data_IF_894635933961
#
_entry.id   IF_894635933961
#
_cell.length_a   1.000
_cell.length_b   1.000
_cell.length_c   1.000
_cell.angle_alpha   90.00
_cell.angle_beta   90.00
_cell.angle_gamma   90.00
#
_symmetry.space_group_name_H-M   'P 1'
#
loop_
_entity.id
_entity.type
_entity.pdbx_description
1 polymer ?
#
# COMPACT_ATOMS: atom_id res chain seq x y z
N UNK A 1 -0.76 4.27 14.11
CA UNK A 1 -0.14 2.86 15.35
C UNK A 1 0.03 1.52 14.65
N UNK A 2 1.13 1.12 14.92
CA UNK A 2 1.02 -0.25 14.49
C UNK A 2 0.84 -1.14 15.14
N UNK A 3 -0.66 -1.57 15.15
CA UNK A 3 -0.87 -2.75 16.93
C UNK A 3 -0.09 -3.73 16.43
N UNK A 4 0.83 -4.09 17.00
CA UNK A 4 1.21 -5.56 17.25
C UNK A 4 -0.03 -6.24 17.64
N UNK A 5 -0.18 -7.52 17.17
CA UNK A 5 -1.57 -8.46 17.59
C UNK A 5 -0.37 -9.77 18.22
N UNK A 6 -0.72 -10.03 19.53
CA UNK A 6 0.28 -11.34 20.16
C UNK A 6 -0.95 -12.25 20.11
N UNK A 7 -0.79 -13.76 20.13
CA UNK A 7 -1.38 -14.78 20.23
C UNK A 7 -0.48 -15.88 20.73
N UNK A 8 -0.70 -16.73 21.92
CA UNK A 8 0.26 -17.35 22.47
C UNK A 8 1.57 -17.11 22.74
N UNK A 9 2.20 -16.26 22.92
CA UNK A 9 3.75 -15.67 22.80
C UNK A 9 4.00 -14.95 21.02
N UNK A 10 3.05 -15.21 20.46
CA UNK A 10 3.51 -15.29 18.97
C UNK A 10 3.36 -13.85 18.31
N UNK A 11 4.21 -13.11 17.73
CA UNK A 11 3.32 -11.92 16.85
C UNK A 11 3.10 -12.23 15.69
N UNK A 12 1.35 -11.65 15.71
CA UNK A 12 1.24 -12.20 14.54
C UNK A 12 0.61 -10.49 13.90
N UNK A 13 0.83 -11.33 12.59
CA UNK A 13 -0.13 -9.76 11.65
C UNK A 13 -1.64 -10.14 10.99
N UNK A 14 -2.38 -9.57 11.17
CA UNK A 14 -3.61 -9.20 10.58
C UNK A 14 -3.64 -8.64 9.48
N UNK A 15 -3.84 -9.21 8.33
CA UNK A 15 -4.00 -8.75 6.72
C UNK A 15 -5.17 -8.78 6.40
N UNK A 16 -5.65 -8.13 5.72
CA UNK A 16 -7.15 -8.31 4.66
C UNK A 16 -7.14 -9.64 3.72
N UNK A 17 -8.17 -10.21 3.74
CA UNK A 17 -8.57 -11.43 2.98
C UNK A 17 -8.46 -10.47 1.54
N UNK A 18 -7.51 -10.76 0.46
CA UNK A 18 -7.17 -10.33 -0.52
C UNK A 18 -6.95 -11.64 -1.77
N UNK A 19 -7.94 -10.62 -2.77
CA UNK A 19 -7.39 -12.29 -4.29
C UNK A 19 -5.98 -12.06 -4.62
N UNK A 20 -5.52 -13.33 -5.28
CA UNK A 20 -4.34 -13.25 -5.85
C UNK A 20 -3.71 -12.15 -6.97
N UNK A 21 -4.69 -11.66 -7.24
CA UNK A 21 -4.49 -10.49 -8.56
C UNK A 21 -4.64 -9.25 -7.28
N UNK A 22 -5.11 -9.14 -6.76
CA UNK A 22 -5.21 -7.79 -5.61
C UNK A 22 -3.55 -7.91 -4.74
N UNK A 23 -3.30 -9.14 -4.16
CA UNK A 23 -1.73 -8.96 -4.04
C UNK A 23 -1.06 -8.53 -4.83
N UNK A 24 -0.49 -9.47 -6.23
CA UNK A 24 0.05 -8.66 -7.06
C UNK A 24 0.20 -7.29 -7.55
N UNK A 25 -1.00 -6.44 -7.62
CA UNK A 25 -0.97 -5.24 -8.06
C UNK A 25 -0.60 -4.74 -6.71
N UNK A 26 -0.79 -5.17 -5.60
CA UNK A 26 -0.10 -4.54 -4.30
C UNK A 26 1.62 -4.67 -4.03
N UNK A 27 1.77 -5.67 -4.60
CA UNK A 27 3.43 -5.80 -4.83
C UNK A 27 3.75 -5.02 -5.64
N UNK A 28 3.15 -4.92 -6.63
CA UNK A 28 3.71 -4.16 -7.54
C UNK A 28 3.93 -2.32 -7.75
N UNK A 29 2.94 -1.92 -6.86
CA UNK A 29 2.94 -0.68 -6.18
C UNK A 29 3.70 -0.28 -5.23
N UNK A 30 4.65 -1.74 -4.21
CA UNK A 30 5.26 -1.74 -3.57
C UNK A 30 6.29 -1.16 -3.82
N UNK A 31 6.84 -1.46 -5.01
CA UNK A 31 8.40 -0.75 -5.88
C UNK A 31 8.24 0.79 -5.95
N UNK A 32 6.96 1.09 -6.31
CA UNK A 32 6.74 2.23 -6.93
C UNK A 32 6.51 3.32 -5.85
N UNK A 33 6.21 2.98 -5.09
CA UNK A 33 6.15 3.38 -3.52
C UNK A 33 7.10 3.76 -2.33
N UNK A 34 8.31 2.78 -2.95
CA UNK A 34 9.46 3.60 -2.39
C UNK A 34 9.97 4.76 -3.28
N UNK A 35 10.04 4.54 -4.53
CA UNK A 35 10.42 5.63 -5.06
C UNK A 35 10.04 7.02 -4.67
N UNK A 36 8.48 7.06 -4.73
CA UNK A 36 7.63 8.07 -4.65
C UNK A 36 7.64 8.75 -3.19
N UNK A 37 7.84 7.91 -2.31
CA UNK A 37 8.66 7.78 -1.18
C UNK A 37 9.73 9.03 -0.25
N UNK A 38 10.59 8.27 -1.54
CA UNK A 38 11.97 9.31 -2.01
C UNK A 38 12.10 10.63 -2.68
N UNK A 39 10.78 10.68 -3.18
CA UNK A 39 10.06 12.30 -3.88
C UNK A 39 9.37 13.30 -2.58
N UNK A 40 9.25 13.05 -1.96
CA UNK A 40 8.33 13.87 -0.65
C UNK A 40 6.98 13.41 -1.50
N UNK A 41 6.66 12.70 -2.54
CA UNK A 41 5.27 13.04 -2.72
C UNK A 41 4.05 12.59 -1.94
N UNK A 42 3.86 12.25 -1.03
CA UNK A 42 3.14 11.25 0.22
C UNK A 42 2.56 10.13 -0.36
N UNK A 43 3.25 9.51 -0.76
CA UNK A 43 2.42 8.15 -1.07
C UNK A 43 1.04 7.44 -0.51
N UNK A 44 0.22 6.96 -0.77
CA UNK A 44 -1.11 6.12 -0.23
C UNK A 44 -0.94 5.14 -0.85
N UNK A 45 -1.23 3.85 -0.41
CA UNK A 45 -2.16 2.72 -1.07
C UNK A 45 -3.28 2.64 -0.25
N UNK A 46 -4.36 2.83 -1.10
CA UNK A 46 -5.69 2.71 -0.95
C UNK A 46 -6.61 1.12 -0.96
N UNK A 47 -7.60 0.70 -0.28
CA UNK A 47 -8.23 -0.33 -1.03
C UNK A 47 -8.98 -0.42 -2.11
N UNK A 48 -8.81 -1.33 -2.40
CA UNK A 48 -8.50 -2.77 -2.44
C UNK A 48 -6.61 -2.70 -2.87
N UNK A 49 -6.48 -1.84 -4.01
CA UNK A 49 -4.62 -2.26 -4.34
C UNK A 49 -4.97 -0.65 -5.60
N UNK A 50 -5.20 0.98 -4.77
CA UNK A 50 -4.99 1.56 -5.77
C UNK A 50 -4.00 2.57 -5.02
N UNK A 51 -3.01 3.47 -5.32
CA UNK A 51 -1.97 3.91 -5.38
C UNK A 51 -1.98 5.50 -5.86
N UNK A 52 -2.05 6.31 -5.03
CA UNK A 52 -2.62 7.74 -4.57
C UNK A 52 -1.13 8.44 -4.30
N UNK A 53 -0.47 9.54 -4.45
CA UNK A 53 0.03 10.83 -4.38
C UNK A 53 -0.18 12.12 -4.81
N UNK A 54 0.20 12.95 -4.25
CA UNK A 54 0.10 14.01 -3.96
C UNK A 54 1.07 14.74 -5.07
N UNK A 55 0.88 15.47 -6.27
CA UNK A 55 2.22 16.07 -6.97
C UNK A 55 1.68 17.24 -7.35
N UNK A 56 2.18 18.95 -7.39
CA UNK A 56 1.78 20.10 -7.71
C UNK A 56 0.34 20.13 -6.71
N UNK A 57 0.11 20.14 -5.76
CA UNK A 57 -1.48 20.58 -5.34
C UNK A 57 -2.47 19.51 -6.00
N UNK A 58 -2.27 18.68 -7.02
CA UNK A 58 -3.31 17.55 -7.37
C UNK A 58 -3.52 15.97 -6.97
N UNK A 59 -4.11 15.68 -6.16
CA UNK A 59 -4.10 14.10 -5.92
C UNK A 59 -4.50 13.54 -7.71
N UNK A 60 -2.96 12.45 -7.46
CA UNK A 60 -3.47 11.44 -8.41
C UNK A 60 -3.71 10.03 -7.94
N UNK A 61 -4.43 9.17 -8.29
CA UNK A 61 -5.14 8.13 -7.76
C UNK A 61 -4.83 6.49 -8.92
N UNK A 62 -4.10 5.95 -8.93
CA UNK A 62 -3.98 4.49 -9.48
C UNK A 62 -4.65 3.78 -9.34
N UNK A 63 -5.56 2.96 -10.27
CA UNK A 63 -6.23 1.51 -9.98
C UNK A 63 -5.11 0.03 -10.29
N UNK A 64 -4.71 0.56 -11.61
CA UNK A 64 -3.72 -1.36 -11.96
C UNK A 64 -2.71 -0.14 -12.47
N UNK A 65 -1.57 -1.27 -12.57
CA UNK A 65 -0.46 -0.76 -13.25
C UNK A 65 -0.50 -1.09 -14.99
N UNK A 66 -1.28 -2.00 -15.28
CA UNK A 66 -2.07 -1.92 -16.71
C UNK A 66 -2.71 -1.27 -17.11
#
# INVERSE_FOLDING_TARGET
QKKTVTCKENSIRLSADFSAETLQTRRDWHDIFKVLKGKNVQPRILYPARLSFRIEEEIKSFSDKN
#
